data_IF_566099706981
#
_entry.id   IF_566099706981
#
_cell.length_a   1.000
_cell.length_b   1.000
_cell.length_c   1.000
_cell.angle_alpha   90.00
_cell.angle_beta   90.00
_cell.angle_gamma   90.00
#
_symmetry.space_group_name_H-M   'P 1'
#
loop_
_entity.id
_entity.type
_entity.pdbx_description
1 polymer ?
#
# COMPACT_ATOMS: atom_id res chain seq x y z
N UNK A 1 -18.66 3.68 4.11
CA UNK A 1 -19.06 4.39 3.26
C UNK A 1 -19.57 3.83 1.89
N UNK A 2 -20.44 3.48 1.02
CA UNK A 2 -20.30 3.70 -0.03
C UNK A 2 -21.13 5.05 -0.68
N UNK A 3 -20.91 5.44 -1.68
CA UNK A 3 -21.34 6.90 -2.47
C UNK A 3 -21.29 6.42 -3.95
N UNK A 4 -22.80 7.00 -4.90
CA UNK A 4 -23.06 7.10 -5.67
C UNK A 4 -22.38 8.10 -6.90
N UNK A 5 -21.18 7.71 -7.58
CA UNK A 5 -20.14 9.00 -8.51
C UNK A 5 -21.40 9.52 -9.29
N UNK A 6 -22.38 9.23 -9.91
CA UNK A 6 -23.60 9.32 -10.94
C UNK A 6 -24.26 10.38 -10.07
N UNK A 7 -24.79 10.03 -9.12
CA UNK A 7 -25.45 10.99 -8.42
C UNK A 7 -25.24 11.69 -7.57
N UNK A 8 -23.99 12.74 -7.71
CA UNK A 8 -23.61 13.78 -7.06
C UNK A 8 -23.42 13.34 -5.37
N UNK A 9 -22.51 12.18 -5.59
CA UNK A 9 -21.75 11.84 -4.40
C UNK A 9 -23.04 10.75 -3.30
N UNK A 10 -24.33 10.75 -3.95
CA UNK A 10 -25.13 10.28 -2.79
C UNK A 10 -24.60 9.39 -1.81
N UNK A 11 -24.73 9.31 -0.82
CA UNK A 11 -24.32 8.12 0.24
C UNK A 11 -25.19 7.10 -0.19
N UNK A 12 -25.17 5.90 -0.50
CA UNK A 12 -25.67 4.32 -0.80
C UNK A 12 -26.32 3.56 0.65
N UNK A 13 -24.86 3.55 1.66
CA UNK A 13 -24.76 2.83 2.91
C UNK A 13 -23.77 3.14 3.49
N UNK A 14 -23.98 2.90 4.86
CA UNK A 14 -22.83 3.25 5.63
C UNK A 14 -22.92 2.01 7.06
N UNK A 15 -21.92 1.56 6.99
CA UNK A 15 -22.01 0.61 8.26
C UNK A 15 -20.46 0.87 9.08
N UNK A 16 -20.40 1.32 10.46
CA UNK A 16 -19.50 1.76 11.22
C UNK A 16 -18.46 0.19 11.78
N UNK A 17 -17.57 0.52 11.43
CA UNK A 17 -16.31 -0.61 11.85
C UNK A 17 -16.37 -0.29 13.31
N UNK A 18 -15.51 -1.26 13.56
CA UNK A 18 -14.58 -1.00 15.40
C UNK A 18 -14.08 -0.15 15.67
N UNK A 19 -14.24 0.54 16.32
CA UNK A 19 -13.04 1.85 16.70
C UNK A 19 -11.90 1.69 16.48
N UNK A 20 -11.07 2.66 16.31
CA UNK A 20 -9.50 2.32 16.38
C UNK A 20 -9.14 1.97 15.12
N UNK A 21 -9.60 2.24 13.84
CA UNK A 21 -9.41 2.40 12.42
C UNK A 21 -8.24 2.05 11.79
N UNK A 22 -8.17 0.90 11.07
CA UNK A 22 -7.13 0.27 10.33
C UNK A 22 -6.26 0.78 9.94
N UNK A 23 -4.74 0.49 9.55
CA UNK A 23 -4.16 0.72 8.35
C UNK A 23 -4.45 -0.06 7.15
N UNK A 24 -5.61 -0.83 7.13
CA UNK A 24 -6.03 -1.28 5.82
C UNK A 24 -6.94 -0.44 5.09
N UNK A 25 -7.08 0.12 3.55
CA UNK A 25 -7.22 0.50 2.60
C UNK A 25 -8.78 -0.28 2.34
N UNK A 26 -9.66 0.18 1.35
CA UNK A 26 -10.90 -1.20 1.10
C UNK A 26 -10.49 -1.56 -0.11
N UNK A 27 -10.52 -2.74 -0.06
CA UNK A 27 -10.33 -3.19 -1.70
C UNK A 27 -11.67 -3.85 -2.37
N UNK A 28 -11.77 -3.44 -3.30
CA UNK A 28 -12.96 -4.38 -3.84
C UNK A 28 -12.44 -5.44 -5.02
N UNK A 29 -13.27 -6.78 -5.37
CA UNK A 29 -13.73 -7.29 -6.59
C UNK A 29 -14.24 -6.80 -7.57
N UNK A 30 -14.11 -7.78 -8.61
CA UNK A 30 -14.83 -7.54 -10.22
C UNK A 30 -16.47 -7.46 -9.63
N UNK A 31 -17.26 -7.67 -8.83
CA UNK A 31 -18.73 -7.97 -8.33
C UNK A 31 -18.64 -6.76 -7.34
N UNK A 32 -18.00 -5.63 -7.43
CA UNK A 32 -18.20 -5.02 -5.98
C UNK A 32 -18.27 -5.29 -4.65
N UNK A 33 -17.99 -6.18 -4.36
CA UNK A 33 -17.72 -6.99 -3.00
C UNK A 33 -16.62 -6.36 -2.42
N UNK A 34 -16.80 -5.89 -0.87
CA UNK A 34 -15.64 -4.95 -0.36
C UNK A 34 -15.12 -5.51 0.55
N UNK A 35 -13.85 -5.72 0.59
CA UNK A 35 -13.18 -6.63 1.84
C UNK A 35 -12.38 -5.26 2.50
N UNK A 36 -12.32 -5.00 3.61
CA UNK A 36 -11.86 -4.26 4.82
C UNK A 36 -11.80 -5.00 5.88
N UNK A 37 -10.41 -4.69 6.69
CA UNK A 37 -9.72 -5.08 7.70
C UNK A 37 -10.45 -3.61 9.24
N UNK A 38 -10.51 -4.53 10.08
CA UNK A 38 -10.83 -3.90 11.23
C UNK A 38 -10.16 -4.69 12.42
N UNK A 39 -9.73 -3.85 13.65
CA UNK A 39 -9.35 -4.56 14.82
C UNK A 39 -9.84 -6.53 15.16
N UNK A 40 -9.46 -7.56 14.69
CA UNK A 40 -9.40 -8.80 15.12
C UNK A 40 -10.28 -9.45 13.95
N UNK A 41 -10.66 -8.69 12.93
CA UNK A 41 -10.74 -9.10 11.73
C UNK A 41 -10.89 -8.60 10.29
N UNK A 42 -11.29 -9.70 9.43
CA UNK A 42 -10.73 -9.17 8.13
C UNK A 42 -12.99 -9.45 7.55
N UNK A 43 -13.79 -8.92 7.29
CA UNK A 43 -14.74 -8.20 7.05
C UNK A 43 -15.06 -8.14 5.25
N UNK A 44 -15.98 -8.91 4.81
CA UNK A 44 -16.54 -8.69 3.53
C UNK A 44 -18.12 -7.85 3.32
N UNK A 45 -18.07 -7.06 2.91
CA UNK A 45 -19.37 -7.03 2.45
C UNK A 45 -19.84 -6.70 1.24
N UNK A 46 -20.79 -6.85 0.17
CA UNK A 46 -21.41 -7.01 -0.89
C UNK A 46 -22.16 -5.38 -1.10
N UNK A 47 -22.64 -5.18 -2.46
CA UNK A 47 -22.70 -4.08 -2.49
C UNK A 47 -24.34 -3.48 -2.05
N UNK A 48 -25.13 -4.84 -1.56
CA UNK A 48 -26.32 -4.38 -0.64
C UNK A 48 -25.87 -4.07 0.79
N UNK A 49 -24.93 -3.74 1.51
CA UNK A 49 -24.34 -3.64 2.60
C UNK A 49 -24.47 -4.77 3.56
N UNK A 50 -25.23 -5.91 3.52
CA UNK A 50 -24.97 -6.63 4.57
C UNK A 50 -23.26 -7.63 4.53
N UNK A 51 -22.86 -7.77 5.66
CA UNK A 51 -22.23 -8.58 6.04
C UNK A 51 -22.04 -9.72 5.19
N UNK A 52 -21.56 -10.58 4.20
CA UNK A 52 -21.11 -11.23 3.15
C UNK A 52 -20.65 -12.82 4.05
N UNK A 53 -19.36 -12.32 4.82
CA UNK A 53 -18.75 -12.81 5.79
C UNK A 53 -17.91 -12.13 6.83
N UNK A 54 -17.14 -12.69 7.74
CA UNK A 54 -16.56 -12.08 9.00
C UNK A 54 -15.46 -13.01 9.39
N UNK A 55 -14.17 -13.23 9.73
CA UNK A 55 -13.05 -13.96 9.67
C UNK A 55 -12.70 -12.92 11.21
N UNK A 56 -12.29 -13.84 12.21
CA UNK A 56 -11.45 -13.29 13.21
C UNK A 56 -9.92 -13.40 12.79
N UNK A 57 -9.00 -12.38 12.58
CA UNK A 57 -7.55 -12.66 12.16
C UNK A 57 -6.80 -11.92 13.79
N UNK A 58 -5.44 -12.26 14.31
CA UNK A 58 -4.57 -11.93 15.45
C UNK A 58 -4.35 -10.40 14.71
N UNK A 59 -4.82 -9.40 16.01
CA UNK A 59 -4.03 -8.01 15.61
C UNK A 59 -5.24 -7.36 14.71
N UNK A 60 -4.68 -6.45 13.68
CA UNK A 60 -5.02 -5.43 12.91
C UNK A 60 -4.38 -5.61 11.06
N UNK A 61 -5.67 -6.24 10.40
CA UNK A 61 -4.83 -6.15 9.37
C UNK A 61 -4.91 -5.02 8.23
N UNK A 62 -3.79 -5.12 7.44
CA UNK A 62 -3.11 -4.38 6.55
C UNK A 62 -4.05 -4.78 5.24
N UNK A 63 -3.89 -3.70 4.35
CA UNK A 63 -4.60 -3.64 2.72
C UNK A 63 -4.78 -4.89 2.56
N UNK A 64 -5.59 -5.70 2.59
CA UNK A 64 -5.67 -7.30 1.56
C UNK A 64 -5.22 -6.91 0.23
N UNK A 65 -4.61 -7.79 -0.57
CA UNK A 65 -4.47 -8.51 -2.05
C UNK A 65 -5.06 -9.38 -2.72
N UNK A 66 -5.48 -9.39 -3.40
CA UNK A 66 -6.28 -10.75 -4.20
C UNK A 66 -5.04 -11.57 -5.05
N UNK A 67 -4.55 -12.84 -4.63
CA UNK A 67 -3.64 -13.75 -5.17
C UNK A 67 -4.11 -14.39 -6.67
N UNK A 68 -5.25 -13.95 -7.23
CA UNK A 68 -6.19 -14.84 -8.18
C UNK A 68 -6.86 -15.91 -7.91
N UNK A 69 -7.65 -16.24 -8.42
CA UNK A 69 -8.48 -17.64 -8.50
C UNK A 69 -9.29 -17.99 -6.83
N UNK A 70 -10.17 -16.46 -6.91
CA UNK A 70 -10.77 -15.74 -5.64
C UNK A 70 -10.10 -16.21 -4.08
N UNK A 71 -8.86 -15.71 -4.35
CA UNK A 71 -8.03 -15.75 -3.15
C UNK A 71 -7.50 -14.10 -2.68
N UNK A 72 -7.69 -14.08 -1.13
CA UNK A 72 -7.49 -13.11 -0.84
C UNK A 72 -6.18 -13.22 0.68
N UNK A 73 -5.41 -12.65 0.41
CA UNK A 73 -4.13 -12.10 1.25
C UNK A 73 -4.32 -11.10 1.80
N UNK A 74 -3.72 -11.52 3.23
CA UNK A 74 -4.18 -10.63 4.53
C UNK A 74 -3.08 -10.52 5.43
N UNK A 75 -2.33 -9.70 5.65
CA UNK A 75 -0.82 -9.68 6.57
C UNK A 75 -1.94 -8.58 7.64
N UNK A 76 -1.22 -8.71 9.04
CA UNK A 76 -2.05 -8.52 9.92
C UNK A 76 -0.94 -7.37 10.90
N UNK A 77 -0.93 -6.43 11.45
CA UNK A 77 0.62 -5.74 11.99
C UNK A 77 1.21 -6.78 12.97
N UNK A 78 0.76 -7.47 13.40
CA UNK A 78 1.77 -8.44 14.40
C UNK A 78 2.52 -9.10 13.70
N UNK A 79 2.66 -9.59 12.64
CA UNK A 79 3.32 -10.42 11.46
C UNK A 79 2.83 -11.77 10.94
N UNK A 80 1.27 -11.66 10.97
CA UNK A 80 0.61 -12.74 10.63
C UNK A 80 0.44 -12.98 9.08
N UNK A 81 0.38 -14.08 8.06
CA UNK A 81 0.04 -13.83 6.88
C UNK A 81 -0.99 -15.08 7.02
N UNK A 82 -2.53 -14.65 6.44
CA UNK A 82 -3.20 -15.47 6.08
C UNK A 82 -3.76 -15.57 4.85
N UNK A 83 -4.70 -16.79 4.51
CA UNK A 83 -5.10 -16.69 2.80
C UNK A 83 -6.63 -16.90 2.50
N UNK A 84 -7.47 -16.07 2.54
CA UNK A 84 -8.94 -16.27 2.76
C UNK A 84 -9.58 -16.91 1.25
N UNK A 85 -10.25 -17.83 1.11
CA UNK A 85 -11.13 -17.62 0.10
C UNK A 85 -12.20 -16.65 -0.16
N UNK A 86 -12.31 -15.68 -1.24
CA UNK A 86 -13.33 -14.75 -1.13
C UNK A 86 -14.80 -14.59 -1.53
N UNK A 87 -14.85 -15.95 -1.69
CA UNK A 87 -16.13 -16.33 -1.36
C UNK A 87 -16.99 -16.17 0.04
N UNK A 88 -16.33 -17.55 0.70
CA UNK A 88 -17.07 -17.83 1.81
C UNK A 88 -16.46 -17.12 3.13
N UNK A 89 -14.94 -16.72 3.14
CA UNK A 89 -13.78 -16.22 4.04
C UNK A 89 -13.52 -16.82 4.75
N UNK A 90 -13.50 -18.57 4.27
CA UNK A 90 -12.48 -19.54 5.03
C UNK A 90 -10.98 -19.52 4.83
N UNK A 91 -10.32 -19.64 6.04
CA UNK A 91 -9.14 -19.68 5.71
C UNK A 91 -8.75 -20.75 4.79
N UNK A 92 -7.60 -20.45 3.68
CA UNK A 92 -6.90 -21.76 3.08
C UNK A 92 -5.75 -21.76 3.27
N UNK A 93 -5.59 -23.26 3.87
CA UNK A 93 -3.83 -23.52 3.82
C UNK A 93 -3.41 -23.04 5.51
N UNK A 94 -2.28 -22.82 5.68
CA UNK A 94 -2.14 -22.66 7.23
C UNK A 94 -1.31 -21.38 6.99
N UNK A 95 -2.20 -20.33 8.24
CA UNK A 95 -1.35 -19.46 8.36
C UNK A 95 0.45 -19.34 8.71
N UNK A 96 0.61 -18.60 8.19
CA UNK A 96 2.37 -18.02 8.37
C UNK A 96 2.52 -16.69 9.24
N UNK A 97 3.44 -17.32 10.09
CA UNK A 97 4.06 -16.59 11.12
C UNK A 97 5.33 -15.51 10.68
N UNK A 98 5.34 -14.18 10.54
CA UNK A 98 6.74 -13.63 10.08
C UNK A 98 7.44 -13.36 10.81
N UNK A 99 7.18 -13.56 12.46
CA UNK A 99 7.87 -13.30 13.67
C UNK A 99 7.33 -14.09 14.73
N UNK A 100 8.41 -14.44 15.50
CA UNK A 100 8.31 -15.74 16.63
C UNK A 100 7.63 -15.44 17.75
N UNK A 101 6.35 -16.17 18.27
CA UNK A 101 5.96 -16.05 19.30
C UNK A 101 4.52 -15.85 18.94
N UNK A 102 3.78 -15.21 17.91
CA UNK A 102 2.69 -15.13 17.81
C UNK A 102 1.80 -16.53 17.87
N UNK A 103 1.00 -16.61 18.82
CA UNK A 103 0.13 -17.81 18.57
C UNK A 103 -1.50 -17.91 17.54
N UNK A 104 -0.88 -18.92 16.56
CA UNK A 104 -2.55 -18.22 15.16
C UNK A 104 -3.21 -18.70 16.45
N UNK A 105 -4.00 -19.48 16.96
CA UNK A 105 -5.05 -19.63 17.61
C UNK A 105 -5.64 -18.79 18.48
N UNK A 106 -5.17 -17.70 18.74
CA UNK A 106 -5.64 -16.69 19.87
C UNK A 106 -5.83 -15.51 18.92
N UNK A 107 -7.16 -15.24 18.04
CA UNK A 107 -7.66 -14.37 17.41
C UNK A 107 -7.74 -12.97 18.61
N UNK A 108 -7.62 -13.11 19.70
CA UNK A 108 -7.57 -11.65 20.41
C UNK A 108 -6.22 -11.13 21.25
N UNK A 109 -5.37 -12.36 20.76
CA UNK A 109 -4.22 -11.64 21.20
C UNK A 109 -3.61 -10.34 20.40
N UNK A 110 -3.05 -9.76 20.99
CA UNK A 110 -2.45 -7.73 20.54
C UNK A 110 -3.50 -7.12 20.57
N UNK A 111 -4.71 -7.64 20.56
CA UNK A 111 -5.93 -6.31 20.54
C UNK A 111 -5.89 -5.53 21.54
N UNK A 112 -5.42 -6.09 22.72
CA UNK A 112 -5.34 -5.29 23.87
C UNK A 112 -3.83 -4.39 24.25
N UNK A 113 -2.66 -5.65 23.86
CA UNK A 113 -1.67 -5.58 24.09
C UNK A 113 -0.71 -4.94 23.47
N UNK A 114 -1.21 -5.12 22.23
CA UNK A 114 -0.31 -4.27 20.97
C UNK A 114 -1.28 -3.72 19.81
N UNK A 115 -1.77 -2.52 20.51
CA UNK A 115 -2.67 -1.57 19.31
C UNK A 115 -1.54 -1.24 18.53
N UNK A 116 -2.07 -0.41 16.88
CA UNK A 116 -1.07 -0.03 16.40
C UNK A 116 -0.41 1.18 16.59
N UNK A 117 1.22 1.20 16.61
CA UNK A 117 2.38 1.94 16.50
C UNK A 117 2.33 1.98 18.17
N UNK A 118 2.02 0.97 18.91
CA UNK A 118 2.56 0.53 20.55
C UNK A 118 3.66 0.25 20.37
N UNK A 119 4.95 0.56 21.19
CA UNK A 119 6.22 0.69 21.51
C UNK A 119 6.06 -1.42 22.05
N UNK A 120 6.91 -1.86 21.59
CA UNK A 120 7.18 -3.47 21.85
C UNK A 120 6.43 -4.33 21.11
N UNK A 121 5.74 -3.75 20.06
CA UNK A 121 4.87 -4.90 19.45
C UNK A 121 4.96 -4.48 17.54
N UNK A 122 5.21 -6.01 16.87
CA UNK A 122 6.07 -5.92 15.20
C UNK A 122 4.83 -5.21 15.05
N UNK A 123 5.13 -4.91 14.06
CA UNK A 123 4.62 -4.57 12.62
C UNK A 123 5.03 -5.20 11.54
N UNK A 124 3.84 -5.23 10.40
CA UNK A 124 4.03 -5.80 9.43
C UNK A 124 3.18 -4.82 8.48
N UNK A 125 3.99 -4.85 7.45
CA UNK A 125 3.19 -3.61 6.21
C UNK A 125 2.18 -4.69 5.29
N UNK A 126 1.47 -4.05 4.31
CA UNK A 126 1.14 -5.02 3.54
C UNK A 126 1.73 -5.32 2.24
N UNK A 127 1.30 -6.59 1.42
CA UNK A 127 2.50 -7.51 1.33
C UNK A 127 2.00 -7.07 -0.10
N UNK A 128 3.49 -7.01 -1.29
CA UNK A 128 3.83 -7.03 -2.32
C UNK A 128 3.32 -8.59 -2.87
N UNK A 129 2.34 -8.99 -3.98
CA UNK A 129 2.48 -10.09 -4.44
C UNK A 129 2.58 -9.72 -6.29
N UNK A 130 2.56 -11.15 -6.81
CA UNK A 130 3.43 -11.11 -7.91
C UNK A 130 1.95 -12.12 -8.45
N UNK A 131 1.25 -12.17 -9.62
CA UNK A 131 0.36 -13.07 -10.28
C UNK A 131 1.21 -14.08 -11.31
N UNK A 132 2.50 -13.61 -11.36
CA UNK A 132 3.01 -14.25 -12.62
C UNK A 132 3.94 -15.47 -12.11
N UNK A 133 4.42 -15.08 -10.63
CA UNK A 133 5.21 -16.56 -10.26
C UNK A 133 4.99 -16.86 -8.86
N UNK A 134 3.81 -15.74 -8.33
CA UNK A 134 3.30 -16.53 -6.99
C UNK A 134 4.38 -15.94 -5.57
N UNK A 135 5.23 -15.04 -6.19
CA UNK A 135 6.13 -14.44 -5.27
C UNK A 135 5.15 -13.36 -4.54
N UNK A 136 5.33 -13.55 -3.19
CA UNK A 136 4.86 -12.49 -1.79
C UNK A 136 6.17 -12.34 -1.12
N UNK A 137 5.93 -10.77 -1.31
CA UNK A 137 7.59 -10.01 -0.09
C UNK A 137 6.44 -8.94 0.85
N UNK A 138 6.99 -9.24 1.95
CA UNK A 138 6.35 -8.38 2.88
C UNK A 138 7.47 -7.79 3.75
N UNK A 139 7.72 -6.19 4.19
CA UNK A 139 8.04 -5.76 5.48
C UNK A 139 7.94 -5.65 6.93
N UNK A 140 8.70 -6.28 7.65
CA UNK A 140 8.57 -6.59 9.14
C UNK A 140 9.45 -6.07 10.13
N UNK A 141 9.26 -5.19 11.06
CA UNK A 141 9.98 -4.94 12.36
C UNK A 141 9.28 -6.02 13.07
N UNK A 142 10.35 -6.17 13.76
CA UNK A 142 10.12 -6.55 15.21
C UNK A 142 10.67 -6.02 16.15
N UNK A 143 10.16 -5.34 17.09
CA UNK A 143 10.70 -4.73 18.59
C UNK A 143 12.15 -5.35 18.97
N UNK A 144 12.99 -4.73 19.55
CA UNK A 144 14.37 -5.14 19.44
C UNK A 144 15.17 -5.04 18.39
N UNK A 145 14.63 -5.36 17.10
CA UNK A 145 15.65 -4.92 16.18
C UNK A 145 16.28 -3.95 15.66
N UNK A 146 17.07 -3.88 14.84
CA UNK A 146 17.84 -2.33 14.61
C UNK A 146 16.57 -1.74 13.33
N UNK A 147 16.15 -2.35 12.77
CA UNK A 147 15.37 -2.75 11.51
C UNK A 147 14.55 -3.20 10.87
N UNK A 148 13.34 -3.01 10.49
CA UNK A 148 12.78 -3.40 9.45
C UNK A 148 13.46 -4.64 8.40
N UNK A 149 13.18 -5.87 8.26
CA UNK A 149 13.59 -6.97 7.50
C UNK A 149 12.42 -7.33 6.18
N UNK A 150 12.82 -7.53 5.42
CA UNK A 150 11.82 -8.30 4.28
C UNK A 150 11.87 -9.68 4.11
N UNK A 151 10.74 -10.29 4.11
CA UNK A 151 10.28 -11.40 4.19
C UNK A 151 9.91 -12.45 2.97
N UNK A 152 10.46 -12.42 1.94
CA UNK A 152 9.98 -13.54 0.93
C UNK A 152 9.40 -14.82 0.78
N UNK A 153 8.20 -14.94 0.79
CA UNK A 153 7.64 -16.13 0.57
C UNK A 153 7.03 -16.27 -0.53
N UNK A 154 6.77 -17.70 -1.67
CA UNK A 154 6.02 -18.26 -2.67
C UNK A 154 4.50 -19.11 -2.05
N UNK A 155 3.61 -18.40 -2.73
CA UNK A 155 2.64 -18.79 -3.00
C UNK A 155 2.26 -19.85 -3.66
N UNK A 156 1.88 -20.91 -3.65
CA UNK A 156 1.68 -21.95 -4.53
C UNK A 156 0.80 -23.16 -3.82
N UNK A 157 0.11 -23.60 -4.92
CA UNK A 157 -1.31 -25.09 -4.82
C UNK A 157 -1.63 -24.65 -2.77
N UNK A 158 -1.82 -23.63 -2.58
CA UNK A 158 -2.76 -22.84 -1.70
C UNK A 158 -2.00 -22.61 -0.28
N UNK A 159 -0.75 -22.69 -0.45
CA UNK A 159 0.27 -22.76 0.11
C UNK A 159 1.21 -21.29 -0.05
N UNK A 160 1.29 -20.71 1.95
CA UNK A 160 2.75 -20.12 1.71
C UNK A 160 3.70 -20.59 2.27
N UNK A 161 5.10 -20.64 1.22
CA UNK A 161 6.42 -21.39 1.89
C UNK A 161 6.97 -20.39 2.08
N UNK A 162 7.62 -19.74 3.37
CA UNK A 162 8.66 -18.68 3.11
C UNK A 162 10.02 -19.09 2.83
N UNK A 163 10.65 -18.55 1.84
CA UNK A 163 12.07 -18.90 1.03
C UNK A 163 13.21 -18.17 1.73
N UNK A 164 12.86 -17.32 2.10
CA UNK A 164 14.10 -15.74 2.38
C UNK A 164 13.91 -14.86 3.35
N UNK A 165 14.49 -14.52 4.27
CA UNK A 165 14.45 -13.15 4.60
C UNK A 165 15.64 -12.23 4.72
N UNK A 166 15.73 -11.13 4.15
CA UNK A 166 16.70 -9.84 3.63
C UNK A 166 17.02 -9.12 4.73
N UNK A 167 18.11 -8.86 5.65
CA UNK A 167 18.71 -7.04 5.78
C UNK A 167 19.37 -6.75 4.85
N UNK A 168 19.10 -6.70 3.58
CA UNK A 168 19.82 -5.91 2.74
C UNK A 168 19.99 -4.10 2.82
N UNK A 169 18.60 -4.25 3.40
CA UNK A 169 18.51 -2.28 3.60
C UNK A 169 18.47 -2.39 5.09
N UNK A 170 19.62 -2.41 5.11
CA UNK A 170 20.11 -1.95 6.58
C UNK A 170 19.79 -1.35 7.28
N UNK A 171 19.44 -0.09 7.26
CA UNK A 171 18.50 0.96 7.93
C UNK A 171 17.17 0.78 7.95
N UNK A 172 16.38 -0.33 7.35
CA UNK A 172 14.86 -0.66 7.06
C UNK A 172 14.00 0.31 6.06
N UNK A 173 13.17 -0.54 5.98
CA UNK A 173 11.72 -0.07 5.08
C UNK A 173 10.80 0.48 5.91
N UNK A 174 10.23 1.62 5.49
CA UNK A 174 9.01 2.45 5.89
C UNK A 174 7.54 1.63 5.38
N UNK A 175 7.66 1.38 4.41
CA UNK A 175 6.37 1.07 3.26
C UNK A 175 6.50 -0.43 2.91
N UNK A 176 5.74 -0.52 2.20
CA UNK A 176 5.05 -1.94 1.42
C UNK A 176 6.10 -2.00 0.28
N UNK A 177 6.67 -3.01 0.10
CA UNK A 177 7.51 -3.74 -0.85
C UNK A 177 6.49 -3.50 -2.18
N UNK A 178 7.41 -3.25 -3.29
CA UNK A 178 6.30 -3.25 -5.00
C UNK A 178 7.22 -4.47 -6.07
N UNK A 179 6.55 -5.38 -6.36
CA UNK A 179 6.84 -6.20 -7.35
C UNK A 179 7.26 -5.51 -8.91
N UNK A 180 8.28 -5.95 -9.58
CA UNK A 180 8.16 -5.56 -11.12
C UNK A 180 7.33 -6.31 -11.64
N UNK A 181 6.48 -6.09 -12.76
CA UNK A 181 5.47 -6.94 -13.65
C UNK A 181 5.61 -8.01 -13.73
N UNK A 182 7.19 -8.36 -13.70
CA UNK A 182 7.24 -10.23 -14.36
C UNK A 182 7.97 -10.84 -12.67
N UNK A 183 7.68 -9.94 -11.92
CA UNK A 183 7.79 -10.28 -10.09
C UNK A 183 9.24 -10.76 -9.87
N UNK A 184 10.14 -10.38 -10.73
CA UNK A 184 11.91 -10.75 -10.42
C UNK A 184 12.41 -10.12 -9.35
N UNK A 185 11.89 -8.61 -9.63
CA UNK A 185 12.36 -7.48 -8.93
C UNK A 185 11.59 -7.33 -7.49
N UNK A 186 11.82 -6.70 -6.61
CA UNK A 186 11.82 -5.74 -5.13
C UNK A 186 11.85 -4.54 -5.62
N UNK A 187 11.44 -3.63 -5.72
CA UNK A 187 11.78 -2.06 -4.96
C UNK A 187 10.71 -1.76 -3.42
N UNK A 188 11.91 -1.42 -3.20
CA UNK A 188 11.84 -0.17 -1.72
C UNK A 188 11.72 0.93 -1.96
N UNK A 189 11.72 1.97 -0.60
CA UNK A 189 12.22 3.12 0.07
C UNK A 189 12.68 2.36 1.49
N UNK A 190 14.27 2.91 1.77
CA UNK A 190 14.75 2.90 2.55
C UNK A 190 14.86 4.22 3.69
N UNK A 191 14.77 3.62 5.00
CA UNK A 191 15.31 4.99 5.60
C UNK A 191 16.38 5.58 5.59
N UNK A 192 17.66 5.12 4.41
CA UNK A 192 18.57 5.62 4.72
C UNK A 192 18.77 6.49 3.16
N UNK A 193 17.03 6.96 2.76
CA UNK A 193 17.07 8.25 1.69
C UNK A 193 17.54 7.43 0.62
N UNK A 194 16.95 6.08 0.52
CA UNK A 194 17.57 5.78 -1.19
C UNK A 194 16.21 4.86 -1.48
N UNK A 195 16.41 4.61 -2.81
CA UNK A 195 15.43 3.17 -3.65
C UNK A 195 16.38 2.39 -3.67
N UNK A 196 16.14 1.52 -3.54
CA UNK A 196 16.51 -0.28 -3.45
C UNK A 196 15.70 -1.00 -4.37
N UNK A 197 16.62 -1.76 -4.93
CA UNK A 197 16.41 -3.07 -6.02
C UNK A 197 17.12 -4.30 -4.98
N UNK A 198 16.30 -5.10 -5.08
CA UNK A 198 16.58 -6.79 -4.78
C UNK A 198 15.97 -7.66 -5.39
N UNK A 199 16.20 -8.79 -5.87
CA UNK A 199 15.95 -9.91 -6.48
C UNK A 199 15.23 -10.83 -5.61
N UNK A 200 14.05 -10.70 -6.29
CA UNK A 200 12.71 -11.62 -5.73
C UNK A 200 13.16 -12.71 -5.39
N UNK A 201 14.03 -13.33 -6.00
CA UNK A 201 14.06 -15.01 -5.58
C UNK A 201 14.81 -15.40 -4.09
N UNK A 202 15.86 -14.61 -3.78
CA UNK A 202 16.68 -14.68 -2.88
C UNK A 202 16.93 -13.17 -1.84
N UNK A 203 15.87 -12.08 -2.12
CA UNK A 203 16.71 -11.16 -1.26
C UNK A 203 17.66 -10.50 -1.87
N UNK A 204 18.70 -10.64 -2.00
CA UNK A 204 19.99 -9.86 -2.41
C UNK A 204 19.52 -8.77 -3.17
N UNK A 205 20.30 -7.94 -2.65
CA UNK A 205 20.22 -6.50 -2.98
C UNK A 205 21.20 -6.25 -4.52
N UNK A 206 20.35 -5.72 -5.76
CA UNK A 206 20.75 -5.45 -7.36
C UNK A 206 21.09 -4.35 -6.81
N UNK A 207 20.69 -3.39 -6.37
CA UNK A 207 21.20 -2.28 -6.40
C UNK A 207 20.35 -1.36 -5.56
N UNK A 208 20.69 0.16 -5.69
CA UNK A 208 20.08 1.37 -4.83
C UNK A 208 20.98 2.67 -5.45
N UNK A 209 19.82 3.29 -5.11
CA UNK A 209 19.80 4.71 -5.88
C UNK A 209 19.23 5.75 -4.68
N UNK A 210 20.43 6.89 -4.73
CA UNK A 210 19.89 7.88 -3.70
C UNK A 210 19.21 8.97 -4.22
N UNK A 211 17.29 8.88 -2.91
CA UNK A 211 16.93 10.20 -3.17
C UNK A 211 16.46 11.59 -2.97
N UNK A 212 17.61 11.76 -1.98
CA UNK A 212 18.10 12.83 -1.26
C UNK A 212 16.51 13.48 -0.38
N UNK A 213 15.76 12.36 -0.01
CA UNK A 213 14.58 12.57 0.84
C UNK A 213 14.37 11.57 1.34
N UNK A 214 13.39 11.48 2.95
CA UNK A 214 12.69 10.29 2.88
C UNK A 214 11.38 10.09 2.69
N UNK A 215 11.57 8.54 1.57
CA UNK A 215 9.96 8.70 0.78
C UNK A 215 9.42 7.73 2.48
N UNK A 216 8.29 7.91 2.35
CA UNK A 216 7.53 7.45 3.46
C UNK A 216 6.52 5.89 3.20
N UNK A 217 6.08 5.96 1.74
CA UNK A 217 4.96 5.37 0.97
C UNK A 217 5.84 4.99 0.18
N UNK A 218 5.39 3.57 -0.39
CA UNK A 218 5.68 2.75 -1.45
C UNK A 218 5.79 3.47 -2.74
N UNK A 219 6.76 2.98 -3.42
CA UNK A 219 7.30 3.04 -5.01
C UNK A 219 6.44 3.31 -5.86
N UNK A 220 5.61 3.40 -6.41
CA UNK A 220 5.08 3.51 -7.79
C UNK A 220 5.47 2.63 -9.07
N UNK A 221 4.81 2.00 -10.15
CA UNK A 221 5.30 1.88 -11.30
C UNK A 221 4.26 1.81 -11.98
N UNK A 222 5.08 2.04 -13.06
CA UNK A 222 4.63 2.24 -14.39
C UNK A 222 4.19 0.75 -14.87
N UNK A 223 3.18 0.27 -16.00
CA UNK A 223 3.17 -0.88 -16.81
C UNK A 223 4.72 -0.94 -17.82
N UNK A 224 5.64 -0.16 -18.02
CA UNK A 224 6.83 0.27 -18.80
C UNK A 224 8.10 -0.02 -17.59
N UNK A 225 8.01 -0.14 -16.40
CA UNK A 225 8.93 -0.43 -15.69
C UNK A 225 9.44 0.82 -15.10
N UNK A 226 8.78 2.17 -15.09
CA UNK A 226 9.15 3.20 -14.78
C UNK A 226 8.79 3.51 -13.24
N UNK A 227 9.83 3.20 -12.37
CA UNK A 227 9.37 3.40 -10.52
C UNK A 227 9.94 5.49 -9.91
N UNK A 228 8.60 5.61 -9.75
CA UNK A 228 8.42 6.49 -8.66
C UNK A 228 8.22 7.15 -8.03
N UNK A 229 9.36 7.85 -6.86
CA UNK A 229 9.38 7.60 -5.74
C UNK A 229 8.83 9.23 -4.68
N UNK A 230 8.36 8.97 -3.72
CA UNK A 230 8.33 10.21 -3.20
C UNK A 230 7.08 9.92 -2.00
N UNK A 231 6.45 10.75 -1.51
CA UNK A 231 5.26 10.62 -0.61
C UNK A 231 5.81 10.94 0.70
N UNK A 232 5.29 11.86 2.15
CA UNK A 232 6.18 12.24 2.88
C UNK A 232 6.06 13.47 3.25
N UNK A 233 6.20 14.21 4.25
CA UNK A 233 6.63 15.57 4.74
C UNK A 233 7.69 15.94 3.81
N UNK A 234 8.18 16.86 3.30
CA UNK A 234 9.85 17.10 2.67
C UNK A 234 9.91 15.92 1.75
N UNK A 235 8.74 15.87 0.92
CA UNK A 235 9.79 14.87 -0.39
C UNK A 235 9.44 15.09 -1.42
N UNK A 236 10.69 15.40 -2.15
CA UNK A 236 10.16 16.13 -3.98
C UNK A 236 9.58 14.23 -4.49
N UNK A 237 9.42 14.45 -5.96
CA UNK A 237 8.72 12.87 -6.33
C UNK A 237 10.29 12.67 -7.64
N UNK A 238 10.90 11.51 -7.46
CA UNK A 238 11.66 11.32 -8.32
C UNK A 238 11.28 10.04 -9.33
N UNK A 239 11.79 9.65 -10.52
CA UNK A 239 11.70 8.67 -11.31
C UNK A 239 12.79 7.99 -11.38
N UNK A 240 13.17 6.94 -11.58
CA UNK A 240 14.41 5.77 -12.20
C UNK A 240 14.06 4.76 -12.56
N UNK A 241 14.66 4.27 -13.72
CA UNK A 241 14.50 2.90 -14.80
C UNK A 241 15.15 1.72 -14.01
N UNK A 242 15.07 1.21 -14.10
CA UNK A 242 15.64 -0.20 -13.50
C UNK A 242 16.83 -0.72 -14.40
N UNK A 243 17.94 -0.64 -14.64
CA UNK A 243 18.85 -1.04 -15.84
C UNK A 243 19.36 -2.82 -15.30
N UNK A 244 18.92 -3.13 -14.17
CA UNK A 244 19.47 -4.60 -14.12
C UNK A 244 20.34 -4.33 -13.26
N UNK A 245 21.45 -3.80 -13.09
CA UNK A 245 22.81 -3.85 -12.31
C UNK A 245 22.62 -2.47 -11.59
N UNK A 246 22.32 -1.48 -11.96
CA UNK A 246 21.80 -0.06 -11.46
C UNK A 246 20.70 0.61 -11.62
N UNK A 247 20.29 1.68 -10.83
CA UNK A 247 18.87 2.53 -11.49
C UNK A 247 19.51 3.75 -12.50
N UNK A 248 18.98 4.02 -13.14
CA UNK A 248 19.13 5.06 -14.07
C UNK A 248 18.05 6.01 -13.81
N UNK A 249 18.40 7.61 -13.39
CA UNK A 249 17.75 8.77 -12.80
C UNK A 249 16.88 9.12 -14.54
N UNK A 250 15.34 9.17 -14.47
CA UNK A 250 14.78 9.30 -15.52
C UNK A 250 14.58 11.05 -15.42
N UNK A 251 13.80 11.06 -13.91
CA UNK A 251 13.55 12.75 -13.87
C UNK A 251 13.28 13.27 -12.43
N UNK A 252 13.60 14.27 -12.10
CA UNK A 252 13.31 15.03 -10.50
C UNK A 252 12.39 15.78 -10.40
N UNK A 253 11.70 16.25 -9.58
CA UNK A 253 10.73 17.48 -8.99
C UNK A 253 11.16 18.00 -7.55
N UNK A 254 11.90 18.62 -7.96
CA UNK A 254 12.63 19.09 -6.66
C UNK A 254 11.23 20.31 -5.47
N UNK A 255 10.68 21.18 -7.22
CA UNK A 255 9.26 21.75 -7.00
C UNK A 255 8.26 21.78 -6.36
N UNK A 256 7.75 20.26 -6.25
CA UNK A 256 7.13 19.96 -5.31
C UNK A 256 7.34 19.14 -4.26
N UNK A 257 6.56 19.39 -3.58
CA UNK A 257 6.59 18.37 -2.09
C UNK A 257 5.24 17.75 -2.26
N UNK A 258 5.66 16.10 -2.79
CA UNK A 258 4.69 15.16 -2.79
C UNK A 258 4.22 14.20 -1.24
N UNK A 259 3.02 14.67 -0.86
CA UNK A 259 2.89 13.93 0.51
C UNK A 259 1.73 12.62 0.22
N UNK A 260 1.76 12.02 -1.01
CA UNK A 260 1.13 10.58 -1.08
C UNK A 260 1.83 10.15 -2.17
N UNK A 261 1.85 8.59 -2.35
CA UNK A 261 1.99 7.52 -2.80
C UNK A 261 1.66 7.86 -4.49
N UNK A 262 2.50 7.67 -5.60
CA UNK A 262 2.17 8.15 -6.66
C UNK A 262 1.25 7.20 -7.13
N UNK A 263 -0.38 7.66 -8.06
CA UNK A 263 -0.92 6.36 -8.68
C UNK A 263 -0.63 6.60 -9.97
N UNK A 264 -0.01 5.70 -10.62
CA UNK A 264 0.36 5.53 -12.31
C UNK A 264 -0.90 4.83 -12.84
N UNK A 265 -2.01 5.40 -13.72
CA UNK A 265 -3.12 5.46 -14.37
C UNK A 265 -2.27 4.57 -15.87
N UNK A 266 -3.32 3.03 -16.42
CA UNK A 266 -2.61 2.87 -17.27
C UNK A 266 -2.59 3.70 -18.65
N UNK A 267 -3.83 4.72 -18.30
CA UNK A 267 -3.74 5.87 -19.44
C UNK A 267 -2.13 6.80 -19.74
N UNK A 268 -1.36 6.53 -19.13
CA UNK A 268 -0.07 7.22 -18.92
C UNK A 268 0.07 8.63 -18.19
N UNK A 269 -1.31 8.69 -17.50
CA UNK A 269 -1.36 9.65 -16.18
C UNK A 269 -0.87 9.20 -14.69
N UNK A 270 -0.05 10.33 -14.42
CA UNK A 270 0.30 9.86 -12.67
C UNK A 270 -0.47 11.14 -12.17
N UNK A 271 -0.59 10.36 -10.59
CA UNK A 271 -1.40 11.77 -9.68
C UNK A 271 -0.77 11.59 -8.70
N UNK A 272 -0.46 12.58 -7.45
CA UNK A 272 -0.12 12.35 -6.46
C UNK A 272 -0.97 13.91 -5.67
N UNK A 273 -0.38 13.95 -4.44
CA UNK A 273 -1.32 15.02 -3.56
C UNK A 273 -0.08 15.53 -2.91
N UNK A 274 0.01 16.55 -3.58
CA UNK A 274 1.22 17.90 -2.87
C UNK A 274 0.83 18.89 -1.52
N UNK A 275 1.13 19.12 -1.35
CA UNK A 275 1.64 20.62 -0.55
C UNK A 275 2.24 21.67 -0.96
N UNK A 276 1.62 23.00 -0.69
CA UNK A 276 2.31 23.81 -1.76
C UNK A 276 1.26 25.08 -1.52
N UNK A 277 1.56 26.48 -2.59
CA UNK A 277 0.68 27.27 -2.85
C UNK A 277 0.09 26.97 -3.91
N UNK A 278 -1.55 27.21 -3.68
CA UNK A 278 -2.45 26.94 -4.58
C UNK A 278 -2.28 27.78 -6.16
N UNK A 279 -2.85 27.97 -7.28
CA UNK A 279 -2.44 28.85 -8.28
C UNK A 279 -2.92 30.51 -7.58
N UNK A 280 -4.12 30.76 -6.98
CA UNK A 280 -3.91 31.99 -5.86
C UNK A 280 -3.22 32.27 -5.07
N UNK A 281 -2.06 31.41 -4.78
CA UNK A 281 -1.11 31.81 -3.80
C UNK A 281 -1.39 31.26 -2.28
N UNK A 282 -2.70 30.80 -1.95
CA UNK A 282 -2.66 29.89 -0.81
C UNK A 282 -2.17 29.40 -0.49
N UNK A 283 -1.74 28.82 1.10
CA UNK A 283 -1.24 27.61 1.45
C UNK A 283 -2.22 26.75 0.80
N UNK A 284 -1.78 25.15 0.79
CA UNK A 284 -2.96 24.32 0.89
C UNK A 284 -2.50 22.62 0.38
N UNK A 285 -3.28 21.87 0.38
CA UNK A 285 -3.09 20.57 -1.01
C UNK A 285 -3.54 20.83 -2.24
N UNK A 286 -3.00 19.87 -2.93
CA UNK A 286 -3.61 19.73 -4.41
C UNK A 286 -3.37 18.30 -5.03
N UNK A 287 -4.38 18.29 -5.51
CA UNK A 287 -3.67 17.15 -6.91
C UNK A 287 -2.84 17.16 -7.72
N UNK A 288 -1.98 16.76 -8.08
CA UNK A 288 -0.87 16.75 -9.07
C UNK A 288 -1.26 16.06 -9.87
N UNK A 289 -1.67 16.58 -11.43
CA UNK A 289 -1.53 15.46 -12.51
C UNK A 289 -0.74 15.78 -12.92
N UNK A 290 0.72 14.98 -13.74
CA UNK A 290 1.65 14.87 -13.90
C UNK A 290 1.70 13.42 -15.08
N UNK A 291 2.69 14.06 -16.36
CA UNK A 291 3.19 12.63 -17.53
C UNK A 291 4.37 12.26 -16.97
N UNK A 292 4.31 10.74 -16.43
CA UNK A 292 5.05 9.91 -15.77
C UNK A 292 5.98 9.68 -17.09
N UNK A 293 6.48 10.05 -17.73
CA UNK A 293 7.64 10.03 -18.66
C UNK A 293 8.44 11.07 -18.15
N UNK A 294 8.34 12.14 -18.18
CA UNK A 294 9.00 13.38 -17.76
C UNK A 294 9.10 14.08 -16.55
N UNK A 295 7.82 13.41 -15.43
CA UNK A 295 7.37 14.72 -14.45
C UNK A 295 7.07 15.51 -14.96
N UNK A 296 6.68 16.27 -15.97
CA UNK A 296 5.99 17.46 -16.12
C UNK A 296 4.64 17.63 -15.80
N UNK A 297 3.83 18.93 -15.22
CA UNK A 297 2.84 18.94 -14.92
C UNK A 297 2.01 19.00 -15.82
N UNK A 298 0.50 18.65 -15.69
CA UNK A 298 -0.31 18.30 -16.70
C UNK A 298 -1.06 19.32 -16.21
N UNK A 299 -1.62 18.75 -15.20
CA UNK A 299 -2.38 19.68 -14.19
C UNK A 299 -2.59 19.82 -12.86
N UNK A 300 -3.05 20.76 -11.85
CA UNK A 300 -3.43 20.42 -10.95
C UNK A 300 -4.55 21.41 -10.16
N UNK A 301 -5.30 20.67 -9.28
CA UNK A 301 -6.62 20.82 -8.76
C UNK A 301 -6.41 21.08 -7.73
N UNK A 302 -6.62 22.25 -6.93
CA UNK A 302 -6.65 22.69 -5.25
C UNK A 302 -7.84 21.53 -4.64
N UNK A 303 -7.66 21.33 -3.66
CA UNK A 303 -7.78 20.60 -2.43
C UNK A 303 -8.65 21.27 -1.14
N UNK A 304 -9.79 21.95 -1.73
CA UNK A 304 -10.23 23.72 -0.71
C UNK A 304 -10.97 22.93 0.64
N UNK A 305 -10.08 23.50 1.27
CA UNK A 305 -10.09 23.25 3.26
C UNK A 305 -9.65 22.12 3.61
N UNK A 306 -8.94 21.22 2.72
CA UNK A 306 -8.30 20.15 3.20
C UNK A 306 -7.06 20.66 3.98
N UNK A 307 -7.06 20.36 5.16
CA UNK A 307 -6.45 20.50 6.71
C UNK A 307 -5.40 19.26 7.07
N UNK A 308 -5.87 17.80 6.59
CA UNK A 308 -5.16 16.89 7.41
C UNK A 308 -4.86 15.93 6.18
N UNK A 309 -3.39 14.95 6.68
CA UNK A 309 -2.53 14.17 5.32
C UNK A 309 -3.69 13.70 4.52
N UNK A 310 -3.07 13.00 3.18
CA UNK A 310 -3.63 12.83 2.18
C UNK A 310 -3.58 11.21 2.11
N UNK A 311 -4.61 10.33 2.50
CA UNK A 311 -4.61 8.81 2.03
C UNK A 311 -4.42 8.10 0.97
N UNK A 312 -4.07 9.11 -0.02
CA UNK A 312 -3.81 8.50 -1.07
C UNK A 312 -4.75 8.63 -2.55
N UNK A 313 -4.33 8.55 -3.34
CA UNK A 313 -5.36 8.90 -4.80
C UNK A 313 -5.76 7.49 -5.35
N UNK A 314 -6.47 6.68 -5.43
CA UNK A 314 -7.46 5.94 -6.35
C UNK A 314 -7.90 6.47 -8.02
N UNK A 315 -7.71 5.49 -8.73
CA UNK A 315 -8.46 6.12 -10.08
C UNK A 315 -9.38 5.04 -10.21
N UNK A 316 -10.95 5.30 -10.88
CA UNK A 316 -11.89 4.18 -11.49
C UNK A 316 -11.53 4.01 -12.88
N UNK A 317 -12.41 2.89 -13.03
CA UNK A 317 -11.92 2.68 -14.49
C UNK A 317 -12.86 3.66 -15.37
N UNK A 318 -13.92 4.57 -14.29
CA UNK A 318 -14.33 5.54 -15.37
C UNK A 318 -13.63 7.03 -14.92
N UNK A 319 -12.64 7.00 -15.14
CA UNK A 319 -11.49 7.73 -15.20
C UNK A 319 -11.42 8.74 -14.03
N UNK A 320 -12.44 8.32 -13.01
CA UNK A 320 -12.90 9.16 -11.64
C UNK A 320 -11.45 9.70 -11.19
N UNK A 321 -10.65 10.21 -10.63
CA UNK A 321 -9.80 10.31 -9.57
C UNK A 321 -10.70 10.69 -8.16
N UNK A 322 -10.25 9.99 -7.15
CA UNK A 322 -10.81 10.06 -5.43
C UNK A 322 -9.55 10.35 -5.00
N UNK A 323 -9.11 10.85 -4.14
CA UNK A 323 -8.82 11.40 -2.95
C UNK A 323 -9.11 11.80 -1.58
N UNK A 324 -8.91 11.53 -0.50
CA UNK A 324 -9.12 11.42 0.84
C UNK A 324 -8.26 12.31 1.36
N UNK A 325 -8.73 12.93 2.78
CA UNK A 325 -7.56 13.45 3.41
C UNK A 325 -8.41 13.13 5.01
N UNK A 326 -6.79 12.63 6.10
CA UNK A 326 -7.43 12.28 7.37
C UNK A 326 -8.16 12.98 8.06
N UNK A 327 -8.75 14.29 8.13
CA UNK A 327 -9.33 15.03 8.47
C UNK A 327 -11.21 15.07 7.92
N UNK A 328 -11.28 13.89 7.28
CA UNK A 328 -12.21 13.20 6.51
C UNK A 328 -13.13 14.05 5.48
N UNK A 329 -11.93 15.01 4.92
CA UNK A 329 -12.73 15.47 3.12
C UNK A 329 -12.52 14.36 2.61
N UNK A 330 -13.20 14.15 1.15
CA UNK A 330 -12.94 13.38 0.14
C UNK A 330 -13.41 14.19 -1.01
N UNK A 331 -12.49 14.22 -2.41
CA UNK A 331 -12.64 14.72 -3.16
C UNK A 331 -12.62 13.98 -4.40
N UNK A 332 -13.79 14.32 -5.37
CA UNK A 332 -13.78 13.78 -6.67
C UNK A 332 -13.38 14.14 -7.44
N UNK A 333 -12.91 14.05 -8.95
CA UNK A 333 -12.33 14.81 -10.52
C UNK A 333 -13.15 13.73 -11.29
N UNK A 334 -14.09 13.93 -12.06
CA UNK A 334 -14.39 14.02 -13.26
C UNK A 334 -12.82 13.84 -14.27
N UNK A 335 -13.34 13.24 -15.51
CA UNK A 335 -12.56 13.18 -16.66
C UNK A 335 -12.26 14.31 -17.33
#
# INVERSE_FOLDING_TARGET
MEWQNDNNGRQRWCVRLVQGGGFAGPLFDGFDNLYVGQPGAIISFPPTQWTRWRQPVIGMPSTPRFLGHGRLLVSTHLGQLLVFDTRRGMVVGSPVDLVDGIDPTDATRGLADCAPARPGCPVAAAPAFSLVNGTVVVSVWQPGEPAAKLVGLKYHAEQLVREWTSDAVSAGVLASPVLSADGSTVYVNGRDHRLWALNAADGKAKWSAPLGFLAQTPPALTPHGLIVSGGGPDTALAAFRDAGDHAEAAWRRDDVTALSTASLAGTGVGYTVISGPHHDGTPGLSLLVFDPANGHTVNSYPLPGATGYPVGVSVGNDRRVVTATSDGQVYSFAP
#
